data_IF_499352421085
#
_entry.id   IF_499352421085
#
_cell.length_a   1.000
_cell.length_b   1.000
_cell.length_c   1.000
_cell.angle_alpha   90.00
_cell.angle_beta   90.00
_cell.angle_gamma   90.00
#
_symmetry.space_group_name_H-M   'P 1'
#
loop_
_entity.id
_entity.type
_entity.pdbx_description
1 polymer ?
#
# COMPACT_ATOMS: atom_id res chain seq x y z
N UNK A 1 18.51 58.11 -45.80
CA UNK A 1 19.49 56.79 -46.34
C UNK A 1 19.88 56.28 -44.66
N UNK A 2 19.30 55.42 -44.21
CA UNK A 2 19.77 54.52 -42.90
C UNK A 2 19.51 53.14 -43.37
N UNK A 3 20.21 52.36 -43.50
CA UNK A 3 20.55 51.35 -43.19
C UNK A 3 20.65 50.14 -42.13
N UNK A 4 19.36 49.11 -42.27
CA UNK A 4 18.89 48.17 -40.93
C UNK A 4 20.32 47.02 -41.46
N UNK A 5 20.72 47.29 -40.39
CA UNK A 5 21.41 45.41 -39.92
C UNK A 5 20.74 44.05 -40.12
N UNK A 6 21.13 43.40 -41.18
CA UNK A 6 20.34 41.89 -41.27
C UNK A 6 20.80 41.23 -39.73
N UNK A 7 19.53 40.60 -39.11
CA UNK A 7 19.75 39.17 -38.74
C UNK A 7 20.42 37.89 -38.81
N UNK A 8 21.39 37.65 -38.78
CA UNK A 8 21.71 36.29 -39.05
C UNK A 8 21.11 35.08 -38.48
N UNK A 9 20.13 34.29 -39.26
CA UNK A 9 19.42 33.24 -38.66
C UNK A 9 20.54 32.26 -38.01
N UNK A 10 20.62 32.36 -37.34
CA UNK A 10 21.38 30.43 -36.72
C UNK A 10 20.78 29.12 -37.09
N UNK A 11 21.59 28.46 -38.07
CA UNK A 11 21.35 27.13 -38.94
C UNK A 11 20.69 26.36 -37.44
N UNK A 12 19.65 25.85 -37.09
CA UNK A 12 19.01 24.79 -36.32
C UNK A 12 19.88 23.37 -37.04
N UNK A 13 21.21 22.92 -35.47
CA UNK A 13 21.50 21.53 -35.95
C UNK A 13 20.20 20.66 -36.50
N UNK A 14 20.53 19.78 -37.43
CA UNK A 14 20.04 18.69 -37.70
C UNK A 14 19.83 17.76 -36.33
N UNK A 15 18.81 17.65 -35.97
CA UNK A 15 18.41 16.47 -35.08
C UNK A 15 19.52 14.78 -36.33
N UNK A 16 20.48 14.25 -35.07
CA UNK A 16 20.96 13.19 -35.64
C UNK A 16 19.83 12.06 -36.06
N UNK A 17 19.58 11.40 -36.95
CA UNK A 17 18.54 10.35 -37.33
C UNK A 17 19.08 9.38 -36.56
N UNK A 18 18.87 8.79 -35.25
CA UNK A 18 19.16 7.32 -34.57
C UNK A 18 18.91 6.80 -35.67
N UNK A 19 19.83 5.77 -36.26
CA UNK A 19 19.39 4.31 -36.62
C UNK A 19 18.75 3.99 -36.24
N UNK A 20 17.99 2.76 -36.14
CA UNK A 20 17.12 1.83 -34.98
C UNK A 20 18.35 0.96 -35.58
N UNK A 21 19.04 0.14 -34.69
CA UNK A 21 20.23 -0.79 -34.35
C UNK A 21 19.56 -2.12 -34.89
N UNK A 22 19.33 -2.89 -35.82
CA UNK A 22 18.73 -3.60 -36.34
C UNK A 22 19.16 -5.42 -35.84
N UNK A 23 19.70 -5.07 -34.94
CA UNK A 23 20.03 -6.57 -34.27
C UNK A 23 18.96 -6.55 -32.91
N UNK A 24 17.73 -7.92 -33.61
CA UNK A 24 16.82 -8.20 -32.60
C UNK A 24 17.18 -8.78 -31.02
N UNK A 25 18.79 -9.09 -31.09
CA UNK A 25 19.01 -9.47 -29.94
C UNK A 25 19.44 -8.71 -29.21
N UNK A 26 19.65 -7.15 -29.11
CA UNK A 26 19.59 -6.12 -28.51
C UNK A 26 18.96 -5.65 -27.92
N UNK A 27 17.23 -5.93 -28.04
CA UNK A 27 16.23 -5.23 -27.75
C UNK A 27 16.31 -4.99 -26.25
N UNK A 28 16.15 -3.43 -25.80
CA UNK A 28 16.32 -3.28 -24.64
C UNK A 28 14.93 -3.99 -23.67
N UNK A 29 14.23 -4.32 -24.71
CA UNK A 29 12.96 -5.13 -23.31
C UNK A 29 12.96 -6.19 -23.14
N UNK A 30 14.13 -7.32 -24.30
CA UNK A 30 14.32 -8.45 -24.03
C UNK A 30 14.31 -9.27 -22.61
N UNK A 31 15.14 -8.84 -21.73
CA UNK A 31 15.04 -9.30 -19.99
C UNK A 31 13.76 -9.67 -19.63
N UNK A 32 13.13 -7.68 -19.70
CA UNK A 32 12.06 -7.46 -19.02
C UNK A 32 10.78 -8.14 -19.44
N UNK A 33 10.82 -8.64 -21.14
CA UNK A 33 9.57 -9.95 -21.54
C UNK A 33 9.70 -11.64 -21.05
N UNK A 34 11.26 -11.54 -20.92
CA UNK A 34 11.52 -12.75 -20.10
C UNK A 34 11.11 -12.72 -18.53
N UNK A 35 11.38 -11.67 -17.98
CA UNK A 35 11.17 -11.77 -16.71
C UNK A 35 9.44 -11.88 -16.62
N UNK A 36 8.55 -11.23 -17.30
CA UNK A 36 7.31 -11.30 -17.46
C UNK A 36 6.68 -13.25 -17.66
N UNK A 37 7.44 -13.58 -18.42
CA UNK A 37 7.31 -14.68 -18.63
C UNK A 37 7.47 -15.98 -17.73
N UNK A 38 8.67 -15.84 -16.97
CA UNK A 38 9.03 -16.39 -15.69
C UNK A 38 7.62 -15.57 -14.60
N UNK A 39 7.62 -14.69 -14.02
CA UNK A 39 6.79 -14.26 -13.83
C UNK A 39 5.26 -15.00 -13.72
N UNK A 40 4.31 -15.14 -15.07
CA UNK A 40 3.41 -16.11 -15.42
C UNK A 40 3.73 -16.88 -15.24
N UNK A 41 4.46 -18.20 -15.03
CA UNK A 41 4.90 -19.73 -14.82
C UNK A 41 4.77 -19.24 -13.26
N UNK A 42 5.50 -18.56 -12.72
CA UNK A 42 5.51 -18.90 -11.16
C UNK A 42 4.24 -18.75 -10.98
N UNK A 43 2.77 -17.96 -11.63
CA UNK A 43 1.40 -17.56 -10.85
C UNK A 43 1.00 -18.66 -11.40
N UNK A 44 1.06 -19.30 -12.34
CA UNK A 44 0.36 -20.33 -13.22
C UNK A 44 0.85 -22.09 -12.28
N UNK A 45 1.99 -21.96 -11.53
CA UNK A 45 2.58 -23.09 -10.53
C UNK A 45 2.49 -22.91 -9.16
N UNK A 46 1.77 -21.53 -9.13
CA UNK A 46 1.52 -21.17 -7.03
C UNK A 46 0.24 -22.80 -6.91
N UNK A 47 0.85 -23.05 -5.19
CA UNK A 47 0.54 -24.51 -4.76
C UNK A 47 -1.22 -24.13 -4.36
N UNK A 48 -1.48 -22.54 -4.22
CA UNK A 48 -2.82 -22.37 -3.83
C UNK A 48 -3.79 -21.80 -5.08
N UNK A 49 -3.39 -22.16 -6.37
CA UNK A 49 -4.30 -21.79 -7.64
C UNK A 49 -4.96 -23.17 -7.40
N UNK A 50 -6.37 -23.39 -7.26
CA UNK A 50 -7.16 -24.59 -7.56
C UNK A 50 -8.43 -24.34 -8.26
N UNK A 51 -9.27 -22.61 -8.28
CA UNK A 51 -9.77 -22.85 -9.17
C UNK A 51 -9.51 -21.89 -10.04
N UNK A 52 -10.46 -21.47 -11.01
CA UNK A 52 -10.40 -20.82 -12.43
C UNK A 52 -10.26 -19.32 -11.63
N UNK A 53 -10.86 -18.72 -10.68
CA UNK A 53 -10.84 -17.41 -9.47
C UNK A 53 -9.39 -17.40 -9.44
N UNK A 54 -8.89 -18.27 -8.40
CA UNK A 54 -7.51 -18.20 -8.46
C UNK A 54 -6.59 -17.99 -9.29
N UNK A 55 -6.51 -18.63 -10.56
CA UNK A 55 -5.40 -18.41 -11.52
C UNK A 55 -6.05 -16.91 -12.18
N UNK A 56 -6.98 -16.31 -12.26
CA UNK A 56 -7.85 -15.02 -13.19
C UNK A 56 -7.14 -14.25 -11.94
N UNK A 57 -7.44 -14.25 -10.56
CA UNK A 57 -6.62 -13.11 -9.68
C UNK A 57 -5.10 -13.46 -9.82
N UNK A 58 -4.34 -14.27 -10.00
CA UNK A 58 -3.11 -14.15 -10.28
C UNK A 58 -2.77 -13.61 -11.41
N UNK A 59 -3.34 -13.78 -12.67
CA UNK A 59 -2.95 -13.17 -13.77
C UNK A 59 -3.83 -10.68 -13.43
N UNK A 60 -4.19 -10.71 -12.91
CA UNK A 60 -4.39 -9.49 -12.72
C UNK A 60 -3.74 -8.75 -11.75
N UNK A 61 -2.80 -9.80 -10.70
CA UNK A 61 -2.00 -9.29 -9.61
C UNK A 61 -0.61 -9.31 -10.36
N UNK A 62 -0.60 -10.13 -11.52
CA UNK A 62 0.64 -9.88 -12.86
C UNK A 62 0.46 -8.63 -13.07
N UNK A 63 -0.88 -8.36 -13.85
CA UNK A 63 -0.86 -7.03 -14.31
C UNK A 63 -0.50 -5.81 -14.09
N UNK A 64 -1.22 -5.87 -12.43
CA UNK A 64 -0.76 -4.93 -11.64
C UNK A 64 0.59 -4.73 -11.32
N UNK A 65 1.54 -5.73 -11.19
CA UNK A 65 2.99 -5.90 -10.53
C UNK A 65 3.79 -5.51 -11.52
N UNK A 66 3.18 -5.74 -13.45
CA UNK A 66 4.35 -5.36 -14.34
C UNK A 66 4.08 -3.46 -14.29
N UNK A 67 2.64 -2.92 -13.81
CA UNK A 67 2.54 -2.05 -14.10
C UNK A 67 3.15 -0.92 -13.10
N UNK A 68 3.05 -1.70 -11.90
CA UNK A 68 3.90 -1.07 -10.60
C UNK A 68 5.62 -1.08 -11.00
N UNK A 69 6.32 -2.00 -11.10
CA UNK A 69 7.36 -1.91 -11.60
C UNK A 69 7.91 -1.25 -12.47
N UNK A 70 7.04 -1.24 -13.77
CA UNK A 70 7.57 -0.38 -14.56
C UNK A 70 7.19 1.61 -14.20
N UNK A 71 6.40 1.77 -13.18
CA UNK A 71 5.77 3.31 -12.74
C UNK A 71 7.17 3.38 -11.76
N UNK A 72 7.45 2.29 -10.28
CA UNK A 72 8.84 2.83 -9.87
C UNK A 72 9.44 3.27 -10.68
N UNK A 73 10.69 2.46 -12.00
CA UNK A 73 11.63 2.48 -12.50
C UNK A 73 11.57 3.69 -13.13
N UNK A 74 10.62 4.15 -13.93
CA UNK A 74 10.30 5.30 -14.72
C UNK A 74 10.32 6.51 -13.34
N UNK A 75 10.19 6.64 -12.14
CA UNK A 75 10.08 7.35 -11.23
C UNK A 75 11.55 7.28 -10.29
N UNK A 76 12.50 6.10 -10.69
CA UNK A 76 14.21 6.11 -10.30
C UNK A 76 14.60 7.69 -10.88
N UNK A 77 14.55 8.66 -10.32
CA UNK A 77 15.56 9.39 -10.39
C UNK A 77 16.33 10.19 -9.31
N UNK A 78 16.65 9.95 -8.29
CA UNK A 78 17.86 10.19 -7.27
C UNK A 78 17.74 11.48 -7.25
N UNK A 79 18.63 11.82 -8.19
CA UNK A 79 18.72 13.61 -8.64
C UNK A 79 17.64 14.61 -8.78
N UNK A 80 16.72 13.75 -9.02
CA UNK A 80 15.30 15.03 -9.28
C UNK A 80 14.09 14.04 -9.12
N UNK A 81 13.86 13.37 -8.02
CA UNK A 81 13.10 12.46 -7.29
C UNK A 81 11.69 13.30 -7.36
N UNK A 82 10.84 12.58 -7.19
CA UNK A 82 9.43 12.49 -7.51
C UNK A 82 8.63 11.34 -6.95
N UNK A 83 7.65 11.89 -5.90
CA UNK A 83 6.59 10.45 -5.51
C UNK A 83 6.26 9.95 -6.61
N UNK A 84 6.02 8.80 -6.72
CA UNK A 84 5.25 7.61 -7.25
C UNK A 84 4.13 6.75 -6.38
N UNK A 85 3.19 7.02 -6.82
CA UNK A 85 2.12 6.20 -6.27
C UNK A 85 2.13 4.86 -6.99
N UNK A 86 2.66 3.76 -6.37
CA UNK A 86 2.96 2.76 -7.39
C UNK A 86 1.90 1.48 -6.60
N UNK A 87 0.90 1.68 -5.35
CA UNK A 87 0.46 0.66 -4.95
C UNK A 87 -0.89 0.85 -5.20
N UNK A 88 -2.07 0.70 -4.99
CA UNK A 88 -3.64 0.90 -5.52
C UNK A 88 -4.12 -0.20 -6.08
N UNK A 89 -5.45 0.55 -6.66
CA UNK A 89 -6.29 -0.74 -6.60
C UNK A 89 -6.08 -1.71 -7.91
N UNK A 90 -5.04 -1.24 -8.36
CA UNK A 90 -5.20 -1.73 -9.65
C UNK A 90 -3.76 -2.11 -9.90
N UNK A 91 -3.09 -1.94 -8.70
CA UNK A 91 -1.10 -2.43 -8.51
C UNK A 91 -1.13 -2.66 -7.14
N UNK A 92 -1.99 -4.01 -6.56
CA UNK A 92 -1.95 -4.42 -5.05
C UNK A 92 -0.84 -4.73 -5.07
N UNK A 93 -0.08 -5.29 -3.47
CA UNK A 93 1.19 -5.56 -3.09
C UNK A 93 1.34 -6.11 -2.04
N UNK A 94 1.61 -7.22 -1.51
CA UNK A 94 2.05 -7.34 0.31
C UNK A 94 0.99 -7.16 1.23
N UNK A 95 0.29 -7.64 0.86
CA UNK A 95 -1.60 -7.27 1.51
C UNK A 95 -1.84 -5.82 1.97
N UNK A 96 -1.62 -5.41 0.84
CA UNK A 96 -1.86 -3.41 0.91
C UNK A 96 -3.21 -2.92 1.65
N UNK A 97 -3.08 -2.23 2.40
CA UNK A 97 -3.80 -1.77 3.30
C UNK A 97 -5.18 -0.71 2.44
N UNK A 98 -6.27 -1.03 2.24
CA UNK A 98 -7.00 -0.71 1.41
C UNK A 98 -7.39 1.01 1.69
N UNK A 99 -7.24 1.23 3.12
CA UNK A 99 -6.79 2.75 3.97
C UNK A 99 -6.33 3.92 3.92
N UNK A 100 -5.08 2.58 2.73
CA UNK A 100 -4.10 3.75 2.42
C UNK A 100 -3.52 4.31 1.15
N UNK A 101 -3.40 5.58 1.07
CA UNK A 101 -2.42 6.28 -0.08
C UNK A 101 -0.87 5.89 0.32
N UNK A 102 -0.23 5.27 -0.50
CA UNK A 102 0.96 4.88 -0.71
C UNK A 102 1.89 5.43 -1.66
N UNK A 103 3.01 6.60 -1.26
CA UNK A 103 3.80 7.54 -1.94
C UNK A 103 5.74 6.79 -2.04
N UNK A 104 6.03 7.11 -2.79
CA UNK A 104 7.65 5.73 -2.89
C UNK A 104 8.65 6.87 -3.92
N UNK A 105 9.51 7.35 -3.26
CA UNK A 105 10.79 8.38 -3.65
C UNK A 105 11.87 7.74 -3.41
N UNK A 106 12.78 7.34 -4.47
CA UNK A 106 14.24 7.21 -4.36
C UNK A 106 15.40 8.19 -3.85
N UNK A 107 16.33 7.23 -2.72
CA UNK A 107 17.26 8.26 -2.56
C UNK A 107 18.77 7.67 -2.72
N UNK A 108 19.50 8.79 -1.90
CA UNK A 108 21.07 8.65 -1.29
C UNK A 108 21.37 8.86 -0.06
N UNK A 109 22.27 8.19 0.32
CA UNK A 109 22.41 8.57 1.66
C UNK A 109 23.08 9.50 1.91
N UNK A 110 24.22 10.31 0.72
CA UNK A 110 24.60 11.17 0.23
C UNK A 110 24.45 12.61 -0.03
N UNK A 111 22.86 12.73 -0.19
CA UNK A 111 22.55 13.58 -0.30
C UNK A 111 21.71 14.14 0.39
N UNK A 112 20.94 15.30 0.36
CA UNK A 112 19.79 15.98 1.00
C UNK A 112 18.87 15.97 0.37
N UNK A 113 17.80 15.96 0.82
CA UNK A 113 16.38 16.21 -0.29
C UNK A 113 15.12 16.47 0.92
N UNK A 114 14.44 17.23 0.36
CA UNK A 114 13.66 18.21 1.25
C UNK A 114 12.23 17.67 1.03
N UNK A 115 11.51 17.34 1.79
CA UNK A 115 9.82 17.05 1.92
C UNK A 115 9.29 17.82 2.05
N UNK A 116 8.06 18.37 2.06
CA UNK A 116 6.91 19.80 1.96
C UNK A 116 5.89 18.99 1.92
N UNK A 117 5.09 19.57 2.78
CA UNK A 117 3.75 19.54 2.35
C UNK A 117 2.57 20.44 2.93
N UNK A 118 1.48 19.64 3.01
CA UNK A 118 0.25 20.28 3.79
C UNK A 118 -0.37 19.15 4.76
N UNK A 119 -0.54 18.83 5.98
CA UNK A 119 -0.91 17.91 6.45
C UNK A 119 -2.98 18.05 6.19
N UNK A 120 -3.05 17.25 6.01
CA UNK A 120 -4.69 16.29 5.33
C UNK A 120 -5.44 16.76 6.69
N UNK A 121 -6.55 15.54 6.79
CA UNK A 121 -7.11 15.16 7.72
C UNK A 121 -7.43 13.67 7.75
N UNK A 122 -6.43 12.84 7.37
CA UNK A 122 -6.60 11.65 7.95
C UNK A 122 -5.66 11.43 8.78
N UNK A 123 -6.13 10.17 9.42
CA UNK A 123 -5.85 9.51 10.64
C UNK A 123 -4.15 8.97 10.99
N UNK A 124 -3.66 8.80 10.04
CA UNK A 124 -2.11 8.71 10.18
C UNK A 124 -1.57 9.67 8.97
N UNK A 125 -0.44 10.41 9.10
CA UNK A 125 0.90 10.15 8.12
C UNK A 125 2.05 10.01 8.95
N UNK A 126 2.86 8.98 7.91
CA UNK A 126 3.69 8.50 8.21
C UNK A 126 4.67 8.28 7.16
N UNK A 127 6.20 8.29 7.78
CA UNK A 127 7.52 8.25 6.69
C UNK A 127 8.39 6.94 7.03
N UNK A 128 8.76 6.51 6.51
CA UNK A 128 9.44 5.18 6.37
C UNK A 128 10.72 5.21 5.47
N UNK A 129 11.99 4.62 5.89
CA UNK A 129 13.65 5.13 4.96
C UNK A 129 13.88 3.16 4.87
N UNK A 130 13.67 2.53 3.81
CA UNK A 130 14.52 1.92 3.74
C UNK A 130 15.61 2.08 2.76
N UNK A 131 16.33 0.63 3.17
CA UNK A 131 17.92 0.02 2.70
C UNK A 131 17.64 -0.06 1.16
N UNK A 132 16.61 0.14 0.20
CA UNK A 132 16.19 -0.51 -1.09
C UNK A 132 14.86 -0.39 -1.42
N UNK A 133 14.75 -1.78 -2.38
CA UNK A 133 13.26 -2.71 -2.71
C UNK A 133 13.33 -4.02 -2.81
N UNK A 134 12.64 -4.80 -2.63
CA UNK A 134 12.72 -6.14 -2.69
C UNK A 134 13.58 -6.95 -4.28
N UNK A 135 14.43 -7.73 -3.52
CA UNK A 135 15.34 -8.56 -4.69
C UNK A 135 14.97 -10.11 -4.70
N UNK A 136 15.41 -10.77 -5.60
CA UNK A 136 15.27 -11.85 -5.63
C UNK A 136 15.58 -12.32 -4.21
N UNK A 137 16.65 -12.08 -3.32
CA UNK A 137 17.22 -13.02 -2.42
C UNK A 137 16.86 -12.78 -0.61
N UNK A 138 16.29 -10.98 -0.65
CA UNK A 138 16.14 -10.53 0.24
C UNK A 138 15.38 -9.47 0.57
N UNK A 139 14.17 -9.75 1.34
CA UNK A 139 13.47 -7.97 1.68
C UNK A 139 14.03 -7.15 1.87
N UNK A 140 13.70 -5.32 1.63
CA UNK A 140 14.53 -4.52 2.49
C UNK A 140 13.97 -4.25 3.75
N UNK A 141 15.06 -3.48 4.17
CA UNK A 141 15.07 -3.63 6.15
C UNK A 141 14.60 -1.69 6.06
N UNK A 142 13.95 -1.67 7.01
CA UNK A 142 13.13 -0.47 8.19
C UNK A 142 14.36 0.08 8.41
N UNK A 143 15.07 1.03 7.97
CA UNK A 143 16.15 1.96 8.47
C UNK A 143 15.69 2.66 9.74
N UNK A 144 14.65 3.43 9.03
CA UNK A 144 13.96 4.40 10.01
C UNK A 144 12.51 4.37 9.84
N UNK A 145 11.90 4.81 10.94
CA UNK A 145 9.66 4.91 10.52
C UNK A 145 9.65 5.93 11.72
N UNK A 146 8.76 7.12 11.35
CA UNK A 146 8.25 7.73 12.45
C UNK A 146 6.42 8.48 11.50
N UNK A 147 6.23 8.87 12.43
CA UNK A 147 4.74 10.06 12.27
C UNK A 147 4.61 11.29 11.63
N UNK A 148 3.63 11.81 12.03
CA UNK A 148 3.66 13.04 11.74
C UNK A 148 3.51 14.15 12.89
N UNK A 149 3.53 13.20 14.55
CA UNK A 149 3.86 13.66 15.64
C UNK A 149 4.84 14.27 15.97
N UNK A 150 6.32 14.15 14.82
CA UNK A 150 7.55 14.09 14.82
C UNK A 150 7.53 15.13 13.90
N UNK A 151 6.41 15.74 13.12
CA UNK A 151 6.83 17.08 12.43
C UNK A 151 6.37 17.99 13.16
N UNK A 152 7.24 19.26 13.04
CA UNK A 152 6.76 20.60 12.90
C UNK A 152 5.80 21.14 12.02
N UNK A 153 4.32 20.77 12.41
CA UNK A 153 3.54 21.41 11.61
C UNK A 153 2.58 22.79 12.12
N UNK A 154 3.00 23.98 10.95
CA UNK A 154 2.24 24.64 11.34
C UNK A 154 0.39 24.80 11.28
N UNK A 155 0.35 26.07 11.53
CA UNK A 155 -1.26 26.20 12.07
C UNK A 155 -2.17 26.09 10.85
N UNK A 156 -1.71 26.43 9.55
CA UNK A 156 -1.93 26.28 8.12
C UNK A 156 -2.07 24.83 7.92
N UNK A 157 -1.71 24.16 8.63
CA UNK A 157 -1.40 22.76 8.43
C UNK A 157 0.45 22.55 7.34
N UNK A 158 0.85 23.33 6.88
CA UNK A 158 2.57 22.68 6.54
C UNK A 158 3.54 22.52 7.21
N UNK A 159 3.85 21.75 6.36
CA UNK A 159 5.25 20.84 7.45
C UNK A 159 6.69 20.81 5.88
N UNK A 160 7.73 20.91 6.83
CA UNK A 160 8.79 20.54 6.34
C UNK A 160 9.94 19.71 6.79
N UNK A 161 10.10 18.57 6.11
CA UNK A 161 11.09 17.62 7.19
C UNK A 161 12.45 17.32 5.65
N UNK A 162 13.61 17.73 6.58
CA UNK A 162 14.83 17.04 5.46
C UNK A 162 15.40 15.88 5.42
N UNK A 163 15.84 15.14 4.65
CA UNK A 163 16.18 13.63 5.13
C UNK A 163 17.75 14.22 4.54
N UNK A 164 18.98 13.60 5.22
CA UNK A 164 20.18 13.79 4.23
C UNK A 164 21.31 13.12 5.35
N UNK A 165 22.69 13.21 5.16
CA UNK A 165 23.52 12.69 5.73
C UNK A 165 23.72 13.37 6.90
N UNK A 166 24.13 12.41 8.20
CA UNK A 166 24.55 12.45 9.43
C UNK A 166 25.27 13.72 9.63
N UNK A 167 24.96 14.83 10.21
CA UNK A 167 25.08 16.38 11.11
C UNK A 167 25.17 16.59 12.06
N UNK A 168 26.35 16.97 12.85
CA UNK A 168 26.58 17.60 13.98
C UNK A 168 25.25 18.64 14.93
N UNK A 169 25.01 19.31 13.19
CA UNK A 169 24.32 20.76 13.61
C UNK A 169 22.68 20.54 13.28
N UNK A 170 22.57 19.57 12.96
CA UNK A 170 21.36 18.94 13.26
C UNK A 170 19.91 19.23 14.25
N UNK A 171 18.90 20.23 13.74
CA UNK A 171 18.09 20.62 14.10
C UNK A 171 16.75 20.11 14.30
N UNK A 172 15.41 20.13 14.40
CA UNK A 172 14.16 19.66 14.28
C UNK A 172 14.02 19.99 12.87
N UNK A 173 13.28 18.72 12.59
CA UNK A 173 12.50 18.59 11.47
C UNK A 173 14.20 18.24 10.41
N UNK A 174 14.77 17.28 11.02
CA UNK A 174 16.42 16.98 10.37
C UNK A 174 15.87 15.29 10.45
N UNK A 175 16.03 14.52 9.42
CA UNK A 175 16.37 13.17 9.70
C UNK A 175 17.37 12.24 8.81
N UNK A 176 18.38 11.98 10.06
CA UNK A 176 19.52 11.45 9.55
C UNK A 176 19.49 10.19 8.19
N UNK A 177 19.77 10.22 7.34
CA UNK A 177 20.06 9.40 6.58
C UNK A 177 21.47 8.13 7.42
N UNK A 178 21.04 6.59 7.28
CA UNK A 178 21.56 5.69 8.04
C UNK A 178 22.78 5.70 6.33
N UNK A 179 23.37 4.90 6.59
CA UNK A 179 24.12 4.35 5.89
C UNK A 179 23.49 3.34 4.48
N UNK A 180 23.42 3.14 3.33
CA UNK A 180 22.49 2.07 2.41
C UNK A 180 21.14 2.64 2.62
N UNK A 181 20.81 4.08 3.10
CA UNK A 181 19.73 4.51 2.76
C UNK A 181 19.11 4.34 1.39
N UNK A 182 18.04 4.03 0.80
CA UNK A 182 18.03 4.24 -0.93
C UNK A 182 16.90 4.54 -1.20
N UNK A 183 15.39 4.31 -0.31
CA UNK A 183 13.90 4.72 -0.70
C UNK A 183 13.52 5.26 0.94
N UNK A 184 12.65 6.69 0.23
CA UNK A 184 11.73 6.80 1.13
C UNK A 184 9.91 6.56 0.98
N UNK A 185 9.48 6.10 2.07
CA UNK A 185 8.06 5.65 1.89
C UNK A 185 7.05 6.59 2.70
N UNK A 186 6.34 7.24 2.11
CA UNK A 186 5.64 7.67 2.71
C UNK A 186 4.05 7.21 2.67
N UNK A 187 3.72 7.36 3.99
CA UNK A 187 1.49 6.88 3.70
C UNK A 187 0.28 7.78 4.55
N UNK A 188 -0.18 7.89 3.59
CA UNK A 188 -1.66 8.44 4.25
C UNK A 188 -2.74 7.77 4.45
N UNK A 189 -3.08 7.35 5.86
CA UNK A 189 -4.01 6.42 6.44
C UNK A 189 -5.61 7.26 6.50
N UNK A 190 -6.62 6.46 5.96
CA UNK A 190 -7.73 6.95 6.10
C UNK A 190 -8.51 5.92 7.48
N UNK A 191 -9.30 6.72 8.25
CA UNK A 191 -9.96 5.84 9.41
C UNK A 191 -11.72 6.37 8.56
N UNK A 192 -12.15 7.58 8.37
CA UNK A 192 -13.29 7.95 7.60
C UNK A 192 -13.12 8.47 6.33
N UNK A 193 -13.41 7.60 4.77
CA UNK A 193 -13.09 7.59 3.95
C UNK A 193 -14.28 8.75 3.58
N UNK A 194 -15.40 8.93 4.05
CA UNK A 194 -16.22 10.05 3.45
C UNK A 194 -15.33 11.27 4.28
N UNK A 195 -15.27 11.58 4.84
CA UNK A 195 -14.84 12.96 6.14
C UNK A 195 -13.52 13.18 5.79
N UNK A 196 -12.67 12.46 5.65
CA UNK A 196 -10.56 12.62 5.69
C UNK A 196 -10.64 13.70 4.41
N UNK A 197 -9.66 13.75 4.41
CA UNK A 197 -9.30 14.51 2.75
C UNK A 197 -7.72 14.14 2.72
N UNK A 198 -7.07 13.78 1.98
CA UNK A 198 -5.66 13.41 2.00
C UNK A 198 -4.53 14.85 2.01
N UNK A 199 -3.41 15.12 2.77
CA UNK A 199 -2.90 16.30 2.41
C UNK A 199 -2.13 16.04 1.11
N UNK A 200 -0.70 17.13 0.43
CA UNK A 200 -0.25 17.28 0.06
C UNK A 200 0.94 17.23 0.37
N UNK A 201 2.07 16.14 -0.21
CA UNK A 201 3.40 15.85 -0.62
C UNK A 201 4.00 15.97 -1.56
N UNK A 202 5.46 16.60 -1.50
CA UNK A 202 6.29 17.15 -2.46
C UNK A 202 7.95 16.50 -2.19
N UNK A 203 8.84 15.97 -2.98
CA UNK A 203 9.83 15.85 -2.20
C UNK A 203 10.81 16.57 -3.23
N UNK A 204 12.16 16.94 -3.29
CA UNK A 204 13.22 17.98 -4.18
C UNK A 204 14.58 17.28 -3.34
N UNK A 205 15.31 16.98 -4.03
CA UNK A 205 16.72 17.09 -3.75
C UNK A 205 17.39 18.76 -3.78
N UNK A 206 17.70 19.24 -2.55
CA UNK A 206 18.34 20.56 -2.36
C UNK A 206 19.16 21.19 -2.93
N UNK A 207 19.75 20.40 -3.44
CA UNK A 207 20.79 20.63 -4.81
C UNK A 207 20.66 20.96 -6.18
N UNK A 208 19.27 20.65 -6.59
CA UNK A 208 18.93 20.10 -7.97
C UNK A 208 17.61 21.03 -8.10
N UNK A 209 17.29 21.61 -6.81
CA UNK A 209 15.96 21.97 -7.25
C UNK A 209 15.94 22.99 -8.31
N UNK A 210 15.41 23.54 -9.11
CA UNK A 210 15.44 25.13 -10.20
C UNK A 210 16.30 24.54 -11.52
N UNK A 211 17.06 22.91 -11.22
CA UNK A 211 17.92 22.70 -12.25
C UNK A 211 17.11 21.79 -13.25
N UNK A 212 17.29 21.29 -14.60
CA UNK A 212 16.71 20.89 -15.84
C UNK A 212 17.91 19.51 -15.30
N UNK A 213 17.21 18.30 -15.75
CA UNK A 213 17.88 17.00 -15.70
C UNK A 213 18.45 16.98 -17.72
N UNK A 214 19.52 16.17 -17.80
CA UNK A 214 19.73 16.24 -18.53
C UNK A 214 18.73 15.30 -19.91
N UNK A 215 18.67 14.63 -21.04
CA UNK A 215 18.02 14.02 -21.06
C UNK A 215 18.57 12.27 -21.36
N UNK A 216 18.00 11.25 -20.95
CA UNK A 216 17.68 10.14 -20.27
C UNK A 216 18.33 9.40 -21.56
N UNK A 217 19.30 8.93 -22.17
CA UNK A 217 19.98 8.27 -23.09
C UNK A 217 19.37 7.18 -23.04
N UNK A 218 19.47 5.99 -24.08
CA UNK A 218 18.52 4.72 -24.44
C UNK A 218 19.23 3.81 -23.58
N UNK A 219 20.28 3.38 -23.27
CA UNK A 219 20.82 2.55 -23.00
C UNK A 219 20.78 2.85 -21.22
N UNK A 220 20.21 4.09 -20.50
CA UNK A 220 20.25 3.99 -19.28
C UNK A 220 18.21 2.98 -19.27
N UNK A 221 17.36 3.61 -20.26
CA UNK A 221 15.95 3.29 -20.45
C UNK A 221 16.10 1.30 -20.55
N UNK A 222 17.48 0.75 -21.29
CA UNK A 222 17.35 -0.61 -21.34
C UNK A 222 18.08 -1.06 -19.83
N UNK A 223 18.56 -0.12 -18.95
CA UNK A 223 18.44 -0.62 -17.38
C UNK A 223 17.53 -0.83 -16.75
N UNK A 224 16.71 0.24 -16.80
CA UNK A 224 14.95 0.89 -15.93
C UNK A 224 14.56 -0.90 -16.42
N UNK A 225 14.26 -0.96 -17.74
CA UNK A 225 13.57 -2.54 -18.07
C UNK A 225 14.28 -3.70 -17.47
N UNK A 226 15.31 -3.47 -17.93
CA UNK A 226 16.16 -5.00 -17.12
C UNK A 226 15.75 -4.52 -15.35
N UNK A 227 15.52 -3.47 -14.41
CA UNK A 227 15.51 -3.81 -13.43
C UNK A 227 13.94 -3.57 -13.06
N UNK A 228 13.10 -3.36 -14.02
CA UNK A 228 12.01 -3.58 -13.65
C UNK A 228 11.54 -5.26 -13.89
N UNK A 229 12.19 -5.94 -14.54
CA UNK A 229 11.99 -7.35 -15.08
C UNK A 229 12.47 -7.46 -13.16
N UNK A 230 13.29 -7.24 -12.78
CA UNK A 230 14.39 -8.34 -11.80
C UNK A 230 13.50 -7.53 -10.24
N UNK A 231 12.63 -6.76 -10.50
CA UNK A 231 11.84 -6.06 -9.15
C UNK A 231 10.52 -7.23 -9.88
N UNK A 232 9.81 -7.51 -10.47
CA UNK A 232 8.64 -8.17 -10.46
C UNK A 232 9.02 -9.64 -10.36
N UNK A 233 9.95 -10.23 -10.93
CA UNK A 233 10.28 -11.38 -10.12
C UNK A 233 10.31 -11.54 -8.65
N UNK A 234 11.00 -10.73 -8.04
CA UNK A 234 11.49 -10.60 -6.76
C UNK A 234 10.33 -10.67 -6.19
N UNK A 235 10.27 -9.43 -6.17
CA UNK A 235 8.12 -8.97 -5.64
C UNK A 235 7.37 -10.55 -5.33
N UNK A 236 6.82 -10.78 -6.91
CA UNK A 236 6.15 -11.95 -6.92
C UNK A 236 6.64 -13.16 -5.79
N UNK A 237 7.85 -13.80 -6.41
CA UNK A 237 8.61 -14.42 -5.20
C UNK A 237 8.43 -14.35 -3.55
N UNK A 238 9.10 -13.13 -3.30
CA UNK A 238 8.28 -12.90 -2.00
C UNK A 238 7.45 -13.02 -1.54
N UNK A 239 6.60 -12.29 -2.22
CA UNK A 239 4.68 -11.99 -1.59
C UNK A 239 4.00 -13.46 -1.71
N UNK A 240 4.41 -14.39 -2.25
CA UNK A 240 4.15 -16.04 -2.16
C UNK A 240 4.59 -16.60 -1.13
N UNK A 241 5.91 -16.08 -0.77
CA UNK A 241 6.72 -17.00 0.26
C UNK A 241 6.21 -16.24 1.53
N UNK A 242 6.30 -15.21 1.56
CA UNK A 242 6.17 -13.94 2.91
C UNK A 242 4.66 -15.16 4.05
N UNK A 243 3.50 -15.22 2.96
CA UNK A 243 2.47 -15.66 4.45
C UNK A 243 3.07 -17.56 4.40
N UNK A 244 3.61 -17.86 3.75
CA UNK A 244 4.29 -19.46 4.50
C UNK A 244 5.16 -19.12 5.60
N UNK A 245 5.95 -17.60 6.05
CA UNK A 245 6.52 -17.42 6.86
C UNK A 245 5.93 -16.88 7.97
N UNK A 246 4.37 -16.08 7.93
CA UNK A 246 4.15 -15.31 8.94
C UNK A 246 2.79 -15.63 9.43
N UNK A 247 1.69 -16.52 7.98
CA UNK A 247 0.57 -16.95 8.41
C UNK A 247 0.02 -18.18 8.72
N UNK A 248 0.33 -18.67 7.43
CA UNK A 248 -0.29 -19.97 7.34
C UNK A 248 1.00 -21.31 8.24
N UNK A 249 1.24 -20.75 8.98
CA UNK A 249 1.96 -21.75 10.27
C UNK A 249 1.04 -21.16 11.74
N UNK A 250 0.20 -20.40 11.18
CA UNK A 250 -0.76 -20.36 12.72
C UNK A 250 -2.08 -21.29 12.34
N UNK A 251 -2.66 -21.41 13.58
CA UNK A 251 -3.78 -22.01 13.49
C UNK A 251 -5.09 -21.42 12.31
N UNK A 252 -5.30 -22.15 11.72
CA UNK A 252 -6.79 -21.85 11.05
C UNK A 252 -7.63 -20.99 11.48
N UNK A 253 -8.74 -20.09 10.80
CA UNK A 253 -9.43 -19.68 11.63
C UNK A 253 -8.88 -18.76 13.23
N UNK A 254 -8.17 -18.61 13.02
CA UNK A 254 -7.77 -17.49 13.99
C UNK A 254 -7.11 -16.24 14.19
N UNK A 255 -6.93 -15.33 14.75
CA UNK A 255 -6.13 -14.47 14.65
C UNK A 255 -5.06 -14.19 15.80
N UNK A 256 -3.60 -13.53 15.71
CA UNK A 256 -2.70 -13.46 16.79
C UNK A 256 -2.96 -12.16 18.04
N UNK A 257 -2.44 -12.38 18.89
CA UNK A 257 -2.62 -11.34 19.58
C UNK A 257 -1.71 -9.97 18.56
N UNK A 258 -2.42 -8.37 19.01
CA UNK A 258 -1.82 -7.46 18.41
C UNK A 258 -0.16 -6.98 18.64
N UNK A 259 0.52 -7.12 17.95
CA UNK A 259 1.91 -7.24 18.00
C UNK A 259 2.85 -6.15 17.11
N UNK A 260 3.70 -5.32 17.23
CA UNK A 260 4.36 -4.65 16.20
C UNK A 260 4.65 -5.89 15.08
N UNK A 261 4.46 -5.27 13.49
CA UNK A 261 4.70 -5.60 12.32
C UNK A 261 6.36 -5.70 12.22
N UNK A 262 6.77 -6.67 12.32
CA UNK A 262 8.48 -6.64 11.74
C UNK A 262 8.82 -6.47 10.39
N UNK A 263 9.35 -5.37 10.61
CA UNK A 263 9.56 -4.34 9.17
C UNK A 263 8.52 -3.42 8.67
N UNK A 264 7.85 -3.48 9.45
CA UNK A 264 6.77 -2.72 9.30
C UNK A 264 6.99 -1.05 9.89
N UNK A 265 5.99 -0.05 10.02
CA UNK A 265 6.28 1.09 10.83
C UNK A 265 6.57 0.71 12.45
N UNK A 266 7.31 1.70 13.07
CA UNK A 266 7.21 1.83 14.49
C UNK A 266 6.41 2.01 15.37
N UNK A 267 5.18 2.44 14.80
CA UNK A 267 3.99 2.86 15.36
C UNK A 267 2.56 2.28 14.87
N UNK A 268 3.02 0.86 14.43
CA UNK A 268 1.56 0.38 13.93
C UNK A 268 1.79 -1.38 14.54
N UNK A 269 0.40 -1.73 15.05
CA UNK A 269 0.58 -3.22 15.91
C UNK A 269 -0.43 -3.62 14.42
N UNK A 270 -0.24 -5.35 14.93
CA UNK A 270 -1.43 -5.69 13.64
C UNK A 270 -1.35 -7.10 14.56
N UNK A 271 -2.53 -7.84 14.20
CA UNK A 271 -3.10 -9.11 14.37
C UNK A 271 -3.44 -9.52 13.29
N UNK A 272 -2.99 -10.66 12.99
CA UNK A 272 -2.94 -11.30 11.61
C UNK A 272 -3.42 -13.13 12.08
N UNK A 273 -3.80 -13.37 10.85
CA UNK A 273 -4.30 -14.55 10.71
C UNK A 273 -4.61 -15.31 9.22
N UNK A 274 -5.29 -16.63 9.00
CA UNK A 274 -5.45 -16.54 7.96
C UNK A 274 -7.31 -17.75 8.15
N UNK A 275 -8.19 -17.42 7.13
CA UNK A 275 -9.37 -18.28 7.24
C UNK A 275 -9.37 -19.23 6.30
N UNK A 276 -9.86 -20.82 6.55
CA UNK A 276 -10.68 -21.31 5.56
C UNK A 276 -12.33 -21.88 6.30
N UNK A 277 -13.09 -21.43 5.40
CA UNK A 277 -14.72 -21.94 5.98
C UNK A 277 -15.33 -22.05 5.15
N UNK A 278 -15.88 -22.87 5.67
CA UNK A 278 -17.17 -23.96 4.44
C UNK A 278 -18.37 -22.88 4.10
N UNK A 279 -19.11 -23.75 3.40
CA UNK A 279 -20.20 -22.52 2.44
C UNK A 279 -21.34 -22.50 3.42
N UNK A 280 -21.25 -23.10 4.62
CA UNK A 280 -22.52 -22.50 5.48
C UNK A 280 -21.84 -22.25 6.38
N UNK A 281 -20.86 -22.11 6.93
CA UNK A 281 -20.00 -21.22 8.01
C UNK A 281 -19.78 -20.10 7.79
N UNK A 282 -20.14 -18.94 8.86
CA UNK A 282 -19.17 -17.82 9.12
C UNK A 282 -17.94 -17.87 10.06
N UNK A 283 -17.44 -16.63 10.48
CA UNK A 283 -16.31 -16.20 11.15
C UNK A 283 -17.44 -14.78 11.49
N UNK A 284 -17.55 -14.77 13.09
CA UNK A 284 -17.45 -13.45 13.98
C UNK A 284 -16.16 -13.12 14.54
N UNK A 285 -15.96 -12.17 14.09
CA UNK A 285 -14.37 -11.97 14.79
C UNK A 285 -14.83 -10.29 15.74
N UNK A 286 -15.11 -10.53 17.13
CA UNK A 286 -14.88 -9.77 18.16
C UNK A 286 -13.88 -8.75 18.50
N UNK A 287 -13.79 -7.59 18.21
CA UNK A 287 -12.75 -6.68 18.41
C UNK A 287 -13.51 -5.53 19.38
N UNK A 288 -12.36 -4.77 20.39
CA UNK A 288 -12.70 -3.80 21.11
C UNK A 288 -12.61 -2.60 20.14
N UNK A 289 -13.72 -1.36 20.18
CA UNK A 289 -13.60 -0.86 19.57
C UNK A 289 -12.46 0.65 20.16
N UNK A 290 -11.71 0.67 18.97
CA UNK A 290 -9.72 1.37 19.43
C UNK A 290 -10.49 2.76 20.18
N UNK A 291 -10.19 3.29 21.30
CA UNK A 291 -10.20 4.59 22.05
C UNK A 291 -9.48 5.28 21.05
N UNK A 292 -9.52 6.33 19.92
CA UNK A 292 -9.34 7.23 19.33
C UNK A 292 -7.83 8.22 19.46
N UNK A 293 -7.84 8.14 20.97
CA UNK A 293 -6.95 8.65 21.69
C UNK A 293 -5.60 7.66 21.77
N UNK A 294 -6.01 6.48 22.01
CA UNK A 294 -4.81 5.42 21.65
C UNK A 294 -4.66 4.89 20.26
N UNK A 295 -5.35 4.72 19.09
CA UNK A 295 -5.39 4.57 18.29
C UNK A 295 -6.04 5.37 17.42
N UNK A 296 -5.72 6.16 16.59
CA UNK A 296 -6.89 7.19 15.66
C UNK A 296 -6.95 6.21 14.82
N UNK A 297 -6.70 5.47 14.05
CA UNK A 297 -6.49 4.34 13.07
C UNK A 297 -6.89 3.13 13.64
N UNK A 298 -7.84 2.25 13.53
CA UNK A 298 -7.98 0.76 13.51
C UNK A 298 -8.33 0.35 11.95
N UNK A 299 -8.18 -0.64 11.60
CA UNK A 299 -9.16 -1.26 10.64
C UNK A 299 -8.90 -2.62 10.68
N UNK A 300 -9.66 -3.36 9.33
CA UNK A 300 -9.63 -5.05 9.10
C UNK A 300 -10.15 -4.83 8.06
N UNK A 301 -9.15 -6.11 7.26
CA UNK A 301 -9.44 -6.27 6.28
C UNK A 301 -9.10 -7.87 5.83
N UNK A 302 -9.71 -8.30 4.89
CA UNK A 302 -9.65 -9.77 4.45
C UNK A 302 -8.59 -9.75 2.96
N UNK A 303 -7.89 -10.60 2.78
CA UNK A 303 -6.63 -10.24 1.63
C UNK A 303 -6.84 -12.38 0.60
N UNK A 304 -6.58 -12.19 -0.72
CA UNK A 304 -6.27 -13.28 -1.12
C UNK A 304 -5.30 -14.00 -0.93
N UNK A 305 -4.92 -15.69 -1.65
CA UNK A 305 -3.89 -16.23 -1.52
C UNK A 305 -2.76 -15.68 -2.44
N UNK A 306 -3.34 -14.64 -3.38
CA UNK A 306 -2.27 -14.03 -3.46
C UNK A 306 -1.35 -12.65 -2.36
N UNK A 307 -1.92 -12.81 -1.02
CA UNK A 307 -1.60 -11.92 -0.61
C UNK A 307 -1.59 -10.20 -1.09
N UNK A 308 -2.59 -10.11 -1.30
CA UNK A 308 -3.36 -8.71 -1.69
C UNK A 308 -4.40 -8.61 -1.39
N UNK A 309 -4.75 -7.14 -1.12
CA UNK A 309 -6.57 -6.97 -0.50
C UNK A 309 -7.39 -7.54 -1.73
N UNK A 310 -8.43 -7.77 -0.72
CA UNK A 310 -9.86 -8.18 -1.88
C UNK A 310 -10.17 -6.85 -2.56
N UNK A 311 -11.56 -6.60 -3.58
CA UNK A 311 -12.03 -5.68 -4.39
C UNK A 311 -12.43 -4.76 -3.31
N UNK A 312 -11.89 -3.99 -2.70
CA UNK A 312 -12.14 -3.36 -1.48
C UNK A 312 -13.48 -1.60 -2.29
N UNK A 313 -13.41 -1.81 -3.52
CA UNK A 313 -14.12 -0.59 -4.30
C UNK A 313 -15.63 -0.93 -4.06
N UNK A 314 -16.29 -2.09 -4.73
CA UNK A 314 -17.35 -2.89 -5.16
C UNK A 314 -17.84 -3.26 -4.14
N UNK A 315 -17.24 -4.34 -2.91
CA UNK A 315 -17.29 -5.20 -2.11
C UNK A 315 -16.89 -4.88 -0.66
N UNK A 316 -17.57 -4.51 0.39
CA UNK A 316 -17.18 -4.62 1.96
C UNK A 316 -16.19 -5.23 2.12
N UNK A 317 -14.98 -5.31 1.48
CA UNK A 317 -14.40 -6.20 2.24
C UNK A 317 -12.77 -5.97 3.21
N UNK A 318 -13.15 -4.85 3.72
CA UNK A 318 -12.67 -4.39 4.61
C UNK A 318 -13.66 -3.30 5.27
N UNK A 319 -13.27 -2.94 6.91
CA UNK A 319 -13.66 -1.69 7.47
C UNK A 319 -13.14 -1.26 9.02
N UNK A 320 -13.03 0.01 8.71
CA UNK A 320 -12.27 1.29 9.78
C UNK A 320 -13.41 0.93 10.61
N UNK A 321 -12.98 1.30 11.82
CA UNK A 321 -13.39 1.55 13.12
C UNK A 321 -14.53 2.73 12.57
N UNK A 322 -14.68 3.73 12.29
CA UNK A 322 -15.29 4.41 12.10
C UNK A 322 -15.87 4.07 10.98
N UNK A 323 -16.29 3.52 9.86
CA UNK A 323 -17.12 2.91 9.07
C UNK A 323 -17.79 1.59 9.80
N UNK A 324 -17.24 0.91 10.63
CA UNK A 324 -18.35 -0.37 11.19
C UNK A 324 -18.81 0.51 12.70
N UNK A 325 -20.21 -0.44 12.70
CA UNK A 325 -21.13 -0.03 13.55
C UNK A 325 -20.66 -0.89 14.80
N UNK A 326 -20.55 -0.11 15.96
CA UNK A 326 -20.32 -0.55 17.35
C UNK A 326 -21.63 -0.56 18.10
N UNK A 327 -20.91 -1.83 18.83
CA UNK A 327 -22.30 -2.31 19.77
C UNK A 327 -22.15 -1.47 20.62
N UNK A 328 -23.36 -1.46 22.04
CA UNK A 328 -23.50 -1.00 23.04
C UNK A 328 -22.46 -1.09 24.04
N UNK A 329 -22.03 -2.56 24.19
CA UNK A 329 -21.15 -3.02 24.86
C UNK A 329 -19.51 -2.49 24.51
N UNK A 330 -19.55 -1.74 23.77
CA UNK A 330 -18.04 -1.17 22.95
C UNK A 330 -17.37 -1.88 21.97
N UNK A 331 -18.10 -3.11 21.21
CA UNK A 331 -17.45 -4.05 20.85
C UNK A 331 -17.89 -3.76 19.33
N UNK A 332 -16.80 -4.07 18.20
CA UNK A 332 -17.05 -4.11 16.87
C UNK A 332 -17.62 -5.36 16.46
N UNK A 333 -18.17 -6.04 16.02
CA UNK A 333 -18.10 -7.40 15.39
C UNK A 333 -18.41 -7.53 13.95
N UNK A 334 -17.32 -7.94 13.18
CA UNK A 334 -17.38 -8.38 11.90
C UNK A 334 -17.82 -9.48 11.80
N UNK A 335 -18.25 -9.75 10.72
CA UNK A 335 -19.28 -11.09 10.48
C UNK A 335 -18.77 -11.75 9.04
N UNK A 336 -17.65 -12.67 8.77
CA UNK A 336 -16.72 -12.98 7.41
C UNK A 336 -17.76 -13.98 7.27
N UNK A 337 -17.98 -13.66 6.09
CA UNK A 337 -18.81 -15.04 5.20
C UNK A 337 -18.94 -14.98 3.41
N UNK A 338 -19.60 -15.48 2.52
CA UNK A 338 -19.96 -15.39 1.24
C UNK A 338 -21.42 -15.14 1.35
N UNK A 339 -22.37 -15.80 1.59
CA UNK A 339 -23.56 -15.20 2.19
C UNK A 339 -23.78 -14.30 3.32
N UNK A 340 -24.54 -13.49 2.21
CA UNK A 340 -24.92 -12.45 3.10
C UNK A 340 -26.11 -12.39 4.58
N UNK A 341 -25.51 -11.92 5.20
CA UNK A 341 -26.33 -11.92 6.58
C UNK A 341 -27.62 -10.60 6.72
N UNK A 342 -27.49 -9.34 6.13
CA UNK A 342 -27.97 -8.88 5.85
C UNK A 342 -27.41 -8.08 7.40
N UNK A 343 -26.09 -7.91 7.60
CA UNK A 343 -25.42 -6.93 8.92
C UNK A 343 -24.70 -5.91 8.00
N UNK A 344 -24.74 -4.74 9.21
CA UNK A 344 -23.93 -3.56 8.92
C UNK A 344 -22.50 -4.23 8.99
N UNK A 345 -21.81 -4.84 9.39
CA UNK A 345 -20.48 -5.04 10.11
C UNK A 345 -20.49 -6.72 8.97
N UNK A 346 -21.15 -6.77 7.48
CA UNK A 346 -20.40 -7.89 6.85
C UNK A 346 -19.56 -7.95 6.58
N UNK A 347 -18.55 -8.86 6.64
CA UNK A 347 -17.40 -8.29 5.27
C UNK A 347 -17.52 -9.48 4.19
N UNK A 348 -17.18 -9.00 2.96
CA UNK A 348 -17.44 -10.17 2.02
C UNK A 348 -16.25 -11.22 1.51
N UNK A 349 -16.28 -12.42 1.73
CA UNK A 349 -15.52 -13.16 1.51
C UNK A 349 -15.27 -13.16 -0.54
N UNK A 350 -16.17 -12.87 -1.18
CA UNK A 350 -15.94 -12.60 -2.55
C UNK A 350 -16.16 -13.78 -3.37
N UNK A 351 -16.26 -14.84 -3.25
CA UNK A 351 -15.91 -15.98 -3.47
C UNK A 351 -14.84 -16.90 -3.06
N UNK A 352 -13.68 -16.17 -1.89
CA UNK A 352 -12.74 -17.21 -1.43
C UNK A 352 -13.16 -18.10 0.06
N UNK A 353 -13.32 -19.00 -0.19
CA UNK A 353 -12.86 -19.93 0.56
C UNK A 353 -11.97 -19.72 1.84
N UNK A 354 -10.54 -19.27 1.53
CA UNK A 354 -9.87 -19.22 2.08
C UNK A 354 -8.88 -17.65 1.85
N UNK A 355 -8.12 -17.22 3.05
CA UNK A 355 -7.98 -16.36 2.48
C UNK A 355 -7.23 -15.44 3.94
N UNK A 356 -6.11 -14.08 3.37
CA UNK A 356 -6.21 -14.15 4.75
C UNK A 356 -6.65 -13.13 5.62
N UNK A 357 -6.68 -13.11 7.50
CA UNK A 357 -7.15 -11.88 7.90
C UNK A 357 -6.17 -10.89 8.11
N UNK A 358 -6.48 -9.50 8.88
CA UNK A 358 -5.46 -8.35 8.64
C UNK A 358 -6.27 -7.02 9.89
N UNK A 359 -5.70 -7.36 10.67
CA UNK A 359 -6.01 -6.10 11.68
C UNK A 359 -4.90 -5.08 11.73
N UNK A 360 -4.83 -3.67 11.61
CA UNK A 360 -3.69 -2.25 11.73
C UNK A 360 -4.16 -1.68 12.58
N UNK A 361 -3.11 -1.28 13.92
CA UNK A 361 -3.45 0.00 14.32
C UNK A 361 -2.60 0.75 14.10
N UNK A 362 -2.96 2.07 13.84
CA UNK A 362 -1.38 2.84 13.86
C UNK A 362 -1.29 4.31 14.22
N UNK A 363 -0.11 4.59 14.45
CA UNK A 363 -0.15 6.02 15.59
C UNK A 363 -0.70 6.15 16.76
N UNK A 364 -0.01 4.59 17.61
CA UNK A 364 -0.53 4.53 18.97
C UNK A 364 0.13 5.84 19.62
N UNK A 365 -0.47 5.39 20.61
CA UNK A 365 -0.10 6.36 22.13
C UNK A 365 0.29 5.53 23.28
N UNK A 366 0.47 4.25 23.20
CA UNK A 366 0.84 3.00 23.52
C UNK A 366 0.89 1.98 23.25
N UNK A 367 1.71 0.77 23.48
CA UNK A 367 1.57 -0.34 22.80
C UNK A 367 0.52 -1.00 23.28
N UNK A 368 -0.55 -2.03 22.80
CA UNK A 368 -1.20 -2.41 22.21
C UNK A 368 -1.45 -4.19 23.69
N UNK A 369 -2.31 -4.12 23.96
CA UNK A 369 -2.10 -5.71 25.03
C UNK A 369 -3.23 -6.30 24.32
N UNK A 370 -2.62 -8.15 25.22
CA UNK A 370 -3.84 -9.09 24.24
C UNK A 370 -5.47 -9.02 24.54
N UNK A 371 -5.77 -7.74 25.81
CA UNK A 371 -7.15 -7.38 25.74
C UNK A 371 -7.53 -6.30 24.48
N UNK A 372 -6.96 -5.49 24.12
CA UNK A 372 -7.26 -4.57 22.95
C UNK A 372 -7.41 -5.30 21.53
N UNK A 373 -7.03 -6.55 21.16
CA UNK A 373 -7.58 -7.46 20.54
C UNK A 373 -8.49 -8.16 19.74
N UNK A 374 -8.41 -8.80 18.83
CA UNK A 374 -9.63 -9.29 18.39
C UNK A 374 -9.73 -10.96 19.19
N UNK A 375 -10.98 -11.31 19.34
CA UNK A 375 -11.63 -13.05 19.14
C UNK A 375 -11.92 -13.36 18.23
N UNK A 376 -12.22 -14.85 17.83
CA UNK A 376 -13.07 -15.54 16.71
C UNK A 376 -13.56 -16.43 17.01
N UNK A 377 -14.78 -16.81 16.21
CA UNK A 377 -15.77 -17.70 16.71
C UNK A 377 -16.02 -18.48 15.18
N UNK A 378 -16.05 -19.44 14.58
CA UNK A 378 -16.49 -20.34 13.65
C UNK A 378 -17.85 -20.66 14.01
N UNK A 379 -19.22 -20.41 13.18
CA UNK A 379 -20.37 -21.27 13.50
C UNK A 379 -21.14 -21.00 11.87
N UNK A 380 -22.13 -21.91 12.14
CA UNK A 380 -23.03 -22.12 10.90
C UNK A 380 -23.63 -20.51 11.01
N UNK A 381 -23.97 -20.75 9.46
CA UNK A 381 -24.50 -19.41 9.43
C UNK A 381 -25.57 -19.46 9.77
N UNK A 382 -26.66 -20.39 9.67
CA UNK A 382 -28.29 -20.15 10.26
C UNK A 382 -28.41 -20.07 11.96
N UNK A 383 -26.86 -20.30 12.90
CA UNK A 383 -26.92 -20.01 14.44
C UNK A 383 -26.51 -18.98 14.66
N UNK A 384 -26.39 -17.74 13.33
CA UNK A 384 -26.14 -16.74 13.59
C UNK A 384 -26.88 -15.48 14.35
N UNK A 385 -28.26 -15.30 13.63
CA UNK A 385 -29.26 -14.78 14.85
C UNK A 385 -29.86 -15.00 16.16
N UNK A 386 -28.89 -16.04 16.85
CA UNK A 386 -29.03 -16.27 17.84
C UNK A 386 -27.71 -16.47 18.67
N UNK A 387 -27.15 -16.37 18.17
CA UNK A 387 -25.30 -16.43 18.70
C UNK A 387 -24.74 -15.27 18.96
N UNK A 388 -24.94 -14.12 17.70
CA UNK A 388 -24.40 -12.90 17.68
C UNK A 388 -24.93 -11.64 18.51
N UNK A 389 -24.08 -11.29 19.85
CA UNK A 389 -24.63 -10.34 20.41
C UNK A 389 -24.78 -9.30 19.91
N UNK A 390 -26.23 -8.51 20.04
CA UNK A 390 -26.63 -7.33 19.43
C UNK A 390 -27.05 -7.77 17.63
N UNK A 391 -27.21 -8.92 17.34
CA UNK A 391 -28.08 -9.29 16.06
C UNK A 391 -28.84 -7.82 15.34
N UNK A 392 -30.03 -7.68 15.80
CA UNK A 392 -30.92 -7.00 15.54
C UNK A 392 -30.75 -5.86 15.19
N UNK A 393 -29.87 -5.40 15.84
CA UNK A 393 -29.11 -3.57 16.01
C UNK A 393 -28.04 -3.55 15.04
N UNK A 394 -27.31 -4.82 14.24
CA UNK A 394 -26.67 -5.03 12.95
C UNK A 394 -27.42 -5.16 11.89
N UNK A 395 -28.53 -5.64 12.02
CA UNK A 395 -29.20 -5.37 10.72
C UNK A 395 -28.99 -4.09 9.69
N UNK A 396 -29.16 -4.26 8.41
CA UNK A 396 -29.50 -3.38 7.40
C UNK A 396 -30.34 -4.02 6.52
N UNK A 397 -31.35 -2.80 5.76
CA UNK A 397 -31.93 -3.19 4.58
C UNK A 397 -31.22 -3.28 3.23
N UNK A 398 -31.79 -3.75 2.32
CA UNK A 398 -30.77 -4.12 0.78
C UNK A 398 -30.43 -2.51 0.32
N UNK A 399 -31.84 -1.46 0.97
CA UNK A 399 -31.38 -0.02 0.17
C UNK A 399 -29.74 0.53 0.88
N UNK A 400 -30.02 0.31 2.39
CA UNK A 400 -28.78 0.76 3.49
C UNK A 400 -27.57 0.11 2.65
N UNK A 401 -27.84 -0.82 2.36
CA UNK A 401 -26.42 -2.05 1.84
C UNK A 401 -25.95 -1.57 1.06
N UNK A 402 -27.23 -1.02 -0.39
CA UNK A 402 -26.29 -0.20 -1.35
C UNK A 402 -26.01 0.90 -1.40
N UNK A 403 -26.42 1.80 -0.46
CA UNK A 403 -25.84 3.43 -0.10
C UNK A 403 -24.17 2.54 0.63
N UNK A 404 -24.28 1.91 1.34
CA UNK A 404 -22.91 1.91 1.82
C UNK A 404 -22.08 1.16 0.84
N UNK A 405 -22.42 0.20 -0.41
CA UNK A 405 -21.67 0.28 -1.31
C UNK A 405 -21.11 1.69 -2.01
N UNK A 406 -21.96 2.36 -2.65
CA UNK A 406 -22.11 3.60 -3.12
C UNK A 406 -21.13 4.62 -2.80
N UNK A 407 -21.60 4.76 -1.45
CA UNK A 407 -20.15 5.51 -0.76
C UNK A 407 -18.73 5.21 -0.42
N UNK A 408 -18.39 3.88 -0.52
CA UNK A 408 -17.45 3.57 -0.48
C UNK A 408 -16.93 3.79 -2.10
N UNK A 409 -17.09 3.31 -3.45
CA UNK A 409 -17.08 3.61 -4.50
C UNK A 409 -16.72 5.68 -4.72
N UNK A 410 -17.63 5.54 -4.16
CA UNK A 410 -17.53 7.52 -4.32
C UNK A 410 -16.26 8.25 -3.83
N UNK A 411 -16.12 7.24 -2.38
CA UNK A 411 -14.99 7.93 -1.43
C UNK A 411 -13.91 7.05 -1.86
N UNK A 412 -13.66 6.33 -2.44
CA UNK A 412 -12.34 5.80 -3.24
C UNK A 412 -11.83 6.18 -4.46
N UNK A 413 -13.55 6.60 -5.39
CA UNK A 413 -13.17 7.42 -6.80
C UNK A 413 -12.32 9.11 -6.55
N UNK A 414 -12.94 9.90 -5.87
CA UNK A 414 -12.16 10.98 -4.35
C UNK A 414 -11.16 10.72 -3.90
N UNK A 415 -10.56 9.57 -3.37
CA UNK A 415 -9.18 9.84 -2.84
C UNK A 415 -7.92 8.80 -4.12
N UNK A 416 -8.78 8.69 -5.09
CA UNK A 416 -7.44 7.88 -5.86
C UNK A 416 -7.55 9.29 -7.33
N UNK A 417 -8.46 10.17 -7.50
CA UNK A 417 -8.40 11.02 -8.42
C UNK A 417 -8.61 12.41 -8.36
N UNK A 418 -8.81 12.94 -6.70
CA UNK A 418 -9.47 14.21 -6.09
C UNK A 418 -7.87 14.92 -5.33
#
# INVERSE_FOLDING_TARGET
MTTEPTQSVQSVQSAQSVQPDADPDTAATRNFAAAVAEAERVIRTAPHVRTEQDLAEGLDYLAGSIKACLHMVGAYQRDHPFFAASTGPYSKLGLDNPDTLYFHAYLRDDAEYVVTGRRGTTADLSFQVMNGDYSPTSSPDSLNAFDDRELDIGPDGEYRVTFGPPRPDAGPGYVALAPGSAMLIAREVFSDWTNERPGEIRIHRADTLGTSPPPVPAAAMAKRFDMAGRMLVARIRTFLAFPEWHYLRLPVNTLTEPRSTPGGLTTQFSSVGHYDLADDEVMVITCPAADRAVAPYQGFQLGSMWYVSLDYINHQTSLTADQARVDPDGMIRYVVGERNPGLANWIECTGHRRGFLQFRWQRLARDLTPADGPSVEVMPFDDLPDRLPHHERQRVTPDEWRDRIAARQVAVARRMLG
#
